data_IF_642001728195
#
_entry.id   IF_642001728195
#
_cell.length_a   1.000
_cell.length_b   1.000
_cell.length_c   1.000
_cell.angle_alpha   90.00
_cell.angle_beta   90.00
_cell.angle_gamma   90.00
#
_symmetry.space_group_name_H-M   'P 1'
#
loop_
_entity.id
_entity.type
_entity.pdbx_description
1 polymer ?
#
# COMPACT_ATOMS: atom_id res chain seq x y z
N UNK A 1 64.71 31.65 -10.50
CA UNK A 1 63.44 31.97 -11.70
C UNK A 1 63.34 30.50 -12.16
N UNK A 2 61.89 30.37 -11.30
CA UNK A 2 60.93 28.76 -12.43
C UNK A 2 59.61 29.35 -11.96
N UNK A 3 58.80 29.71 -13.24
CA UNK A 3 57.63 30.07 -13.17
C UNK A 3 56.68 28.61 -12.91
N UNK A 4 55.56 28.87 -12.13
CA UNK A 4 54.23 27.98 -11.67
C UNK A 4 53.08 28.03 -12.19
N UNK A 5 53.02 27.10 -13.50
CA UNK A 5 51.79 27.48 -14.28
C UNK A 5 50.74 26.85 -13.34
N UNK A 6 49.53 27.73 -13.52
CA UNK A 6 48.40 28.07 -13.22
C UNK A 6 47.52 26.54 -13.89
N UNK A 7 46.90 25.47 -13.05
CA UNK A 7 46.19 24.91 -13.18
C UNK A 7 44.79 25.29 -13.59
N UNK A 8 44.32 25.33 -14.53
CA UNK A 8 43.06 25.83 -14.84
C UNK A 8 41.73 25.03 -14.99
N UNK A 9 41.13 24.49 -13.80
CA UNK A 9 40.20 23.66 -13.52
C UNK A 9 39.02 24.09 -14.22
N UNK A 10 39.13 23.13 -15.65
CA UNK A 10 37.39 23.29 -15.92
C UNK A 10 35.85 22.38 -15.44
N UNK A 11 35.01 22.73 -15.21
CA UNK A 11 33.87 21.94 -14.85
C UNK A 11 32.99 21.98 -14.38
N UNK A 12 32.46 23.71 -13.93
CA UNK A 12 31.38 24.20 -13.30
C UNK A 12 30.27 23.97 -14.44
N UNK A 13 29.30 23.26 -14.69
CA UNK A 13 28.17 23.28 -15.44
C UNK A 13 27.11 24.16 -14.64
N UNK A 14 26.77 25.18 -15.44
CA UNK A 14 25.87 25.79 -14.72
C UNK A 14 24.57 25.72 -15.04
N UNK A 15 23.68 24.93 -14.11
CA UNK A 15 22.42 24.67 -14.42
C UNK A 15 21.85 26.11 -14.69
N UNK A 16 20.94 26.24 -15.72
CA UNK A 16 20.23 27.69 -15.79
C UNK A 16 19.17 27.56 -14.45
N UNK A 17 18.77 28.75 -13.67
CA UNK A 17 17.95 28.46 -12.39
C UNK A 17 16.80 29.10 -13.62
N UNK A 18 15.76 27.73 -13.23
CA UNK A 18 14.43 28.03 -14.16
C UNK A 18 13.63 29.22 -12.92
N UNK A 19 13.40 30.38 -13.92
CA UNK A 19 12.39 31.29 -13.65
C UNK A 19 11.43 30.46 -12.92
N UNK A 20 10.64 30.96 -12.21
CA UNK A 20 9.54 30.68 -11.40
C UNK A 20 8.14 31.30 -12.39
N UNK A 21 8.10 30.10 -13.26
CA UNK A 21 6.75 30.27 -14.19
C UNK A 21 5.38 30.27 -12.89
N UNK A 22 4.69 31.04 -12.64
CA UNK A 22 3.87 31.09 -12.47
C UNK A 22 2.90 29.78 -13.32
N UNK A 23 2.20 28.85 -12.52
CA UNK A 23 1.78 27.77 -13.02
C UNK A 23 0.20 28.07 -12.83
N UNK A 24 -0.37 28.77 -14.29
CA UNK A 24 -1.92 28.78 -14.32
C UNK A 24 -2.16 28.10 -14.07
N UNK A 25 -3.01 27.66 -13.14
CA UNK A 25 -4.14 26.20 -13.06
C UNK A 25 -5.04 26.62 -14.32
N UNK A 26 -4.94 25.51 -15.36
CA UNK A 26 -5.55 25.16 -16.10
C UNK A 26 -7.12 24.52 -15.61
N UNK A 27 -7.89 25.28 -16.11
CA UNK A 27 -9.47 25.25 -15.02
C UNK A 27 -10.03 23.39 -15.78
N UNK A 28 -9.78 22.50 -14.88
CA UNK A 28 -10.00 21.21 -15.14
C UNK A 28 -9.27 20.05 -14.65
N UNK A 29 -7.80 20.68 -13.83
CA UNK A 29 -6.93 19.91 -13.29
C UNK A 29 -7.36 19.46 -11.83
N UNK A 30 -8.18 20.21 -11.15
CA UNK A 30 -8.63 19.72 -10.00
C UNK A 30 -9.73 19.30 -9.89
N UNK A 31 -10.46 18.63 -11.13
CA UNK A 31 -11.68 18.03 -11.40
C UNK A 31 -11.65 16.60 -11.51
N UNK A 32 -10.03 16.29 -11.63
CA UNK A 32 -9.47 14.46 -11.84
C UNK A 32 -9.66 13.94 -10.99
N UNK A 33 -9.24 14.20 -9.18
CA UNK A 33 -9.29 13.53 -8.32
C UNK A 33 -10.39 13.14 -7.69
N UNK A 34 -11.12 14.77 -7.37
CA UNK A 34 -11.87 14.72 -6.37
C UNK A 34 -13.18 13.84 -6.61
N UNK A 35 -13.57 13.22 -8.48
CA UNK A 35 -14.87 12.49 -8.54
C UNK A 35 -14.94 10.91 -8.85
N UNK A 36 -13.29 10.69 -8.14
CA UNK A 36 -13.64 9.23 -7.90
C UNK A 36 -13.05 8.38 -6.89
N UNK A 37 -13.75 8.84 -5.66
CA UNK A 37 -14.42 7.74 -4.33
C UNK A 37 -13.00 8.46 -3.63
N UNK A 38 -12.20 9.64 -3.79
CA UNK A 38 -10.72 9.91 -2.66
C UNK A 38 -11.74 10.63 -1.09
N UNK A 39 -13.12 10.85 -1.15
CA UNK A 39 -13.65 11.01 -0.10
C UNK A 39 -13.76 10.29 1.16
N UNK A 40 -13.35 8.94 1.13
CA UNK A 40 -13.70 8.11 1.51
C UNK A 40 -12.22 7.22 2.22
N UNK A 41 -10.96 8.13 2.32
CA UNK A 41 -9.55 7.94 2.32
C UNK A 41 -9.68 8.24 4.49
N UNK A 42 -10.84 8.90 5.11
CA UNK A 42 -11.35 9.37 6.21
C UNK A 42 -11.42 8.48 6.78
N UNK A 43 -11.86 7.46 6.28
CA UNK A 43 -12.25 5.71 6.93
C UNK A 43 -11.89 4.55 6.15
N UNK A 44 -11.15 4.53 5.57
CA UNK A 44 -10.24 3.86 5.25
C UNK A 44 -9.64 2.79 6.65
N UNK A 45 -9.84 1.66 6.49
CA UNK A 45 -9.74 1.03 8.00
C UNK A 45 -10.70 0.82 9.14
N UNK A 46 -11.54 1.47 9.19
CA UNK A 46 -12.67 1.90 9.95
C UNK A 46 -13.52 0.34 10.23
N UNK A 47 -13.95 0.46 11.06
CA UNK A 47 -14.70 -0.90 11.26
C UNK A 47 -16.37 -0.21 11.06
N UNK A 48 -16.27 0.90 10.27
CA UNK A 48 -17.88 0.96 10.23
C UNK A 48 -17.58 1.02 8.42
N UNK A 49 -16.63 1.04 8.31
CA UNK A 49 -16.55 0.32 6.77
C UNK A 49 -16.41 -1.31 6.52
N UNK A 50 -16.54 -1.67 7.28
CA UNK A 50 -16.45 -3.27 7.28
C UNK A 50 -15.25 -3.60 7.45
N UNK A 51 -14.31 -2.82 7.55
CA UNK A 51 -12.57 -3.46 8.45
C UNK A 51 -12.56 -3.94 9.42
N UNK A 52 -12.14 -5.25 9.97
CA UNK A 52 -11.47 -5.87 11.25
C UNK A 52 -11.51 -4.98 12.29
N UNK A 53 -12.13 -5.06 13.16
CA UNK A 53 -11.23 -4.34 14.66
C UNK A 53 -9.88 -4.99 14.90
N UNK A 54 -8.81 -4.14 14.57
CA UNK A 54 -7.42 -4.41 15.43
C UNK A 54 -7.36 -4.31 16.85
N UNK A 55 -8.04 -3.37 17.56
CA UNK A 55 -8.19 -2.82 18.67
C UNK A 55 -8.29 -3.86 20.05
N UNK A 56 -9.07 -5.12 19.09
CA UNK A 56 -8.89 -5.91 20.49
C UNK A 56 -8.28 -7.48 20.72
N UNK A 57 -7.10 -6.99 19.36
CA UNK A 57 -6.01 -8.12 19.34
C UNK A 57 -4.93 -8.22 20.50
N UNK A 58 -4.63 -7.23 21.11
CA UNK A 58 -3.48 -7.07 21.83
C UNK A 58 -2.57 -6.40 21.65
N UNK A 59 -2.56 -5.85 20.57
CA UNK A 59 -1.15 -5.43 19.52
C UNK A 59 -0.54 -4.46 20.15
N UNK A 60 0.63 -4.46 20.37
CA UNK A 60 1.64 -3.85 21.42
C UNK A 60 1.76 -2.49 20.12
N UNK A 61 2.26 -1.08 20.83
CA UNK A 61 1.73 0.21 20.26
C UNK A 61 3.27 0.75 20.25
N UNK A 62 3.63 0.36 21.36
CA UNK A 62 4.77 1.34 22.41
C UNK A 62 5.06 1.96 23.64
N UNK A 63 5.56 2.09 23.97
CA UNK A 63 5.62 2.32 25.68
C UNK A 63 4.00 3.22 26.31
N UNK A 64 3.31 3.20 25.21
CA UNK A 64 1.82 3.17 25.51
C UNK A 64 1.12 2.10 25.92
N UNK A 65 1.60 0.65 25.88
CA UNK A 65 0.82 -0.23 25.66
C UNK A 65 0.73 -0.86 27.55
N UNK A 66 1.20 0.08 28.56
CA UNK A 66 1.23 -0.53 29.88
C UNK A 66 -0.65 0.21 30.20
N UNK A 67 -0.09 1.28 30.90
CA UNK A 67 -0.72 2.47 31.74
C UNK A 67 -1.44 3.03 30.60
N UNK A 68 -1.49 3.13 29.99
CA UNK A 68 -2.41 4.11 28.88
C UNK A 68 -2.66 3.19 27.73
N UNK A 69 -2.90 1.70 28.13
CA UNK A 69 -3.37 0.70 27.11
C UNK A 69 -4.83 1.51 26.50
N UNK A 70 -5.71 1.04 27.63
CA UNK A 70 -7.32 1.31 27.58
C UNK A 70 -7.61 3.00 26.31
N UNK A 71 -6.57 4.19 26.82
CA UNK A 71 -6.79 5.10 25.60
C UNK A 71 -6.23 5.21 24.18
N UNK A 72 -5.35 3.95 24.74
CA UNK A 72 -4.37 4.19 22.98
C UNK A 72 -4.67 3.02 22.03
N UNK A 73 -5.78 2.25 22.37
CA UNK A 73 -6.39 0.99 22.37
C UNK A 73 -7.08 1.02 20.51
N UNK A 74 -7.62 2.08 20.45
CA UNK A 74 -8.50 2.06 19.06
C UNK A 74 -7.32 2.63 17.90
N UNK A 75 -5.85 3.45 17.98
CA UNK A 75 -5.08 3.29 17.57
C UNK A 75 -4.03 1.95 16.78
N UNK A 76 -4.81 0.70 17.57
CA UNK A 76 -4.13 -0.01 17.26
C UNK A 76 -4.54 -1.25 15.70
N UNK A 77 -5.97 -0.30 15.40
CA UNK A 77 -6.46 -0.09 14.04
C UNK A 77 -5.30 0.34 12.99
N UNK A 78 -4.64 1.39 13.41
CA UNK A 78 -3.61 2.02 11.90
C UNK A 78 -1.97 1.72 12.71
N UNK A 79 -2.01 2.16 13.96
CA UNK A 79 -0.42 2.27 13.95
C UNK A 79 0.23 1.25 14.37
N UNK A 80 -0.31 -0.07 14.89
CA UNK A 80 0.28 -1.62 15.29
C UNK A 80 0.86 -2.10 13.80
N UNK A 81 1.57 -2.94 14.64
CA UNK A 81 2.15 -3.85 13.12
C UNK A 81 1.01 -4.69 12.27
N UNK A 82 0.20 -5.11 12.99
CA UNK A 82 -1.34 -5.79 12.49
C UNK A 82 -1.84 -4.65 11.46
N UNK A 83 -1.74 -3.41 11.93
CA UNK A 83 -2.41 -2.22 11.33
C UNK A 83 -1.92 -1.68 9.94
N UNK A 84 -0.80 -1.91 10.39
CA UNK A 84 0.61 -1.24 9.52
C UNK A 84 0.55 -2.84 7.79
N UNK A 85 0.69 -3.92 8.40
CA UNK A 85 -0.06 -4.97 7.35
C UNK A 85 -1.01 -5.39 6.72
N UNK A 86 -1.81 -4.79 7.37
CA UNK A 86 -3.47 -4.70 6.69
C UNK A 86 -3.05 -3.56 5.48
N UNK A 87 -2.48 -2.44 5.80
CA UNK A 87 -2.34 -1.46 4.80
C UNK A 87 -1.62 -2.02 3.57
N UNK A 88 -0.52 -2.12 3.67
CA UNK A 88 0.22 -3.10 3.08
C UNK A 88 -0.30 -3.88 1.67
N UNK A 89 -1.61 -5.12 2.50
CA UNK A 89 -2.28 -5.70 1.86
C UNK A 89 -3.33 -4.63 1.10
N UNK A 90 -3.93 -3.97 1.73
CA UNK A 90 -4.50 -2.63 0.93
C UNK A 90 -3.93 -2.37 -0.38
N UNK A 91 -2.66 -1.50 -0.18
CA UNK A 91 -2.17 -0.72 -1.38
C UNK A 91 -1.81 -1.84 -2.64
N UNK A 92 -1.34 -3.35 -2.30
CA UNK A 92 -0.54 -4.39 -3.13
C UNK A 92 -1.93 -4.28 -4.00
N UNK A 93 -3.36 -4.57 -3.71
CA UNK A 93 -4.41 -4.96 -4.02
C UNK A 93 -4.94 -3.67 -4.82
N UNK A 94 -5.02 -2.79 -4.11
CA UNK A 94 -5.51 -1.68 -4.97
C UNK A 94 -4.33 -0.88 -6.10
N UNK A 95 -3.27 -1.17 -5.95
CA UNK A 95 -2.15 -1.75 -7.17
C UNK A 95 -2.75 -2.36 -8.24
N UNK A 96 -2.66 -3.71 -7.64
CA UNK A 96 -3.06 -5.21 -8.47
C UNK A 96 -4.52 -4.59 -9.27
N UNK A 97 -5.04 -3.92 -8.85
CA UNK A 97 -6.40 -3.42 -9.67
C UNK A 97 -6.50 -2.77 -10.36
N UNK A 98 -5.63 -1.47 -10.14
CA UNK A 98 -5.07 -0.37 -11.24
C UNK A 98 -4.87 -0.93 -12.18
N UNK A 99 -3.38 -2.15 -12.36
CA UNK A 99 -2.43 -2.25 -13.22
C UNK A 99 -3.36 -2.52 -14.02
N UNK A 100 -4.63 -3.60 -13.96
CA UNK A 100 -5.28 -4.50 -14.72
C UNK A 100 -6.82 -4.10 -15.41
N UNK A 101 -7.06 -2.82 -14.50
CA UNK A 101 -8.38 -1.81 -14.89
C UNK A 101 -7.71 -0.69 -15.64
N UNK A 102 -6.12 -0.32 -15.81
CA UNK A 102 -5.71 0.54 -16.52
C UNK A 102 -5.07 -0.13 -18.18
N UNK A 103 -5.13 -1.67 -18.14
CA UNK A 103 -4.48 -2.53 -19.44
C UNK A 103 -3.10 -2.17 -19.31
N UNK A 104 -2.22 -2.01 -18.28
CA UNK A 104 -1.27 -2.10 -18.08
C UNK A 104 -0.15 -2.81 -18.37
N UNK A 105 -0.81 -4.00 -18.52
CA UNK A 105 -0.20 -5.39 -17.88
C UNK A 105 -1.04 -6.08 -19.63
N UNK A 106 0.27 -5.63 -21.11
CA UNK A 106 -0.33 -6.65 -21.72
C UNK A 106 -0.83 -8.16 -21.97
N UNK A 107 -1.91 -8.36 -21.96
CA UNK A 107 -2.65 -9.82 -22.42
C UNK A 107 -3.10 -9.94 -21.14
N UNK A 108 -3.19 -9.42 -19.41
CA UNK A 108 -3.83 -9.85 -18.77
C UNK A 108 -4.94 -9.56 -18.63
N UNK A 109 -5.95 -10.13 -17.87
CA UNK A 109 -7.38 -10.31 -17.60
C UNK A 109 -8.01 -9.22 -17.23
N UNK A 110 -9.30 -8.86 -17.73
CA UNK A 110 -10.25 -7.69 -16.95
C UNK A 110 -11.05 -8.59 -16.06
N UNK A 111 -10.61 -7.41 -14.92
CA UNK A 111 -11.41 -7.76 -13.47
C UNK A 111 -12.98 -8.16 -13.70
N UNK A 112 -13.88 -8.99 -12.95
CA UNK A 112 -15.51 -8.72 -12.81
C UNK A 112 -15.08 -8.07 -12.03
N UNK A 113 -16.68 -7.47 -11.30
CA UNK A 113 -16.77 -6.91 -10.29
C UNK A 113 -16.80 -7.66 -9.13
N UNK A 114 -16.89 -9.02 -9.62
CA UNK A 114 -17.63 -10.13 -8.42
C UNK A 114 -15.53 -10.24 -7.76
N UNK A 115 -14.71 -10.51 -8.25
CA UNK A 115 -13.39 -10.21 -8.71
C UNK A 115 -12.75 -9.66 -7.63
N UNK A 116 -13.38 -8.14 -8.45
CA UNK A 116 -12.37 -7.00 -7.15
C UNK A 116 -12.89 -6.75 -6.17
N UNK A 117 -14.37 -7.53 -5.80
CA UNK A 117 -14.88 -6.87 -4.64
C UNK A 117 -14.21 -8.09 -3.55
N UNK A 118 -13.84 -9.90 -4.25
CA UNK A 118 -13.11 -10.66 -3.38
C UNK A 118 -11.85 -9.89 -3.14
N UNK A 119 -11.24 -9.30 -4.01
CA UNK A 119 -9.77 -9.04 -3.57
C UNK A 119 -9.66 -7.86 -2.72
N UNK A 120 -10.42 -7.32 -2.41
CA UNK A 120 -10.99 -6.04 -1.47
C UNK A 120 -11.35 -6.55 -0.30
N UNK A 121 -12.06 -7.59 -0.04
CA UNK A 121 -12.78 -8.20 1.15
C UNK A 121 -11.01 -8.97 1.57
N UNK A 122 -9.76 -8.90 1.18
CA UNK A 122 -8.43 -9.33 2.14
C UNK A 122 -8.23 -8.57 2.80
N UNK A 123 -8.19 -6.73 2.88
CA UNK A 123 -7.42 -6.39 3.61
C UNK A 123 -9.08 -5.39 4.92
N UNK A 124 -10.09 -5.58 4.16
CA UNK A 124 -11.51 -5.36 4.65
C UNK A 124 -11.18 -6.49 6.45
N UNK A 125 -11.35 -7.79 6.35
CA UNK A 125 -11.58 -8.97 6.35
C UNK A 125 -10.08 -9.78 6.98
N UNK A 126 -8.88 -8.55 7.32
CA UNK A 126 -7.47 -9.28 7.87
C UNK A 126 -7.67 -9.10 9.01
N UNK A 127 -7.33 -10.12 10.35
CA UNK A 127 -7.44 -10.63 11.21
C UNK A 127 -6.41 -11.15 11.37
N UNK A 128 -6.80 -12.00 12.97
CA UNK A 128 -5.75 -12.98 13.44
C UNK A 128 -5.09 -14.22 12.57
N UNK A 129 -5.66 -14.97 11.69
CA UNK A 129 -5.36 -15.22 11.12
C UNK A 129 -4.39 -15.27 10.09
N UNK A 130 -4.75 -14.04 9.29
CA UNK A 130 -3.84 -13.16 8.37
C UNK A 130 -2.82 -12.93 9.00
N UNK A 131 -2.50 -12.27 10.10
CA UNK A 131 -1.46 -11.84 11.33
C UNK A 131 -0.71 -13.29 11.20
N UNK A 132 -1.37 -14.01 11.63
CA UNK A 132 -0.10 -15.57 11.98
C UNK A 132 0.24 -15.92 10.55
N UNK A 133 -0.24 -16.22 9.79
CA UNK A 133 0.12 -16.51 8.36
C UNK A 133 1.37 -15.50 7.90
N UNK A 134 1.37 -14.32 7.99
CA UNK A 134 1.86 -13.81 7.34
C UNK A 134 3.37 -14.02 8.79
N UNK A 135 3.01 -13.74 9.71
CA UNK A 135 4.59 -14.26 10.59
C UNK A 135 5.06 -15.84 9.82
N UNK A 136 4.37 -16.69 9.67
CA UNK A 136 4.86 -18.28 9.23
C UNK A 136 5.87 -17.68 8.33
N UNK A 137 5.24 -16.89 7.17
CA UNK A 137 5.96 -16.38 5.91
C UNK A 137 7.21 -15.80 5.63
N UNK A 138 6.95 -14.73 7.01
CA UNK A 138 8.02 -13.82 7.64
C UNK A 138 9.26 -14.46 8.26
N UNK A 139 8.83 -15.59 8.91
CA UNK A 139 9.74 -16.31 9.44
C UNK A 139 10.96 -17.25 8.41
N UNK A 140 10.32 -17.61 7.24
CA UNK A 140 10.98 -17.80 5.99
C UNK A 140 11.79 -17.31 5.33
N UNK A 141 10.98 -15.86 4.55
CA UNK A 141 11.59 -14.99 3.98
C UNK A 141 12.25 -14.05 4.40
N UNK A 142 12.36 -13.46 5.58
CA UNK A 142 13.02 -12.58 6.19
C UNK A 142 12.67 -11.17 5.76
N UNK A 143 11.32 -11.15 5.40
CA UNK A 143 11.05 -9.97 4.52
C UNK A 143 9.79 -9.72 4.53
N UNK A 144 9.40 -9.12 5.63
CA UNK A 144 8.10 -8.30 6.03
C UNK A 144 7.26 -8.29 4.72
N UNK A 145 7.57 -7.45 3.93
CA UNK A 145 6.60 -6.89 2.05
C UNK A 145 6.82 -8.14 1.17
N UNK A 146 7.50 -9.07 1.41
CA UNK A 146 7.88 -10.25 0.63
C UNK A 146 6.74 -11.58 1.17
N UNK A 147 6.69 -11.53 2.57
CA UNK A 147 5.00 -11.68 3.37
C UNK A 147 3.97 -11.75 3.04
N UNK A 148 3.89 -10.31 2.51
CA UNK A 148 2.51 -9.59 2.11
C UNK A 148 2.20 -10.31 0.64
N UNK A 149 3.17 -10.47 -0.08
CA UNK A 149 3.23 -10.78 -1.53
C UNK A 149 2.71 -12.32 -1.50
N UNK A 150 3.61 -12.78 -0.93
CA UNK A 150 2.65 -14.45 -0.51
C UNK A 150 1.55 -14.67 0.14
N UNK A 151 1.11 -13.86 1.14
CA UNK A 151 -0.40 -14.31 1.28
C UNK A 151 -0.89 -13.71 0.43
N UNK A 152 -0.99 -12.54 -0.32
CA UNK A 152 -1.73 -12.09 -1.41
C UNK A 152 -2.00 -13.00 -2.67
N UNK A 153 -0.75 -13.77 -2.59
CA UNK A 153 -0.63 -14.83 -3.78
C UNK A 153 -1.44 -16.40 -3.33
N UNK A 154 -1.57 -16.32 -1.99
CA UNK A 154 -2.37 -17.85 -1.52
C UNK A 154 -3.85 -17.85 -1.80
N UNK A 155 -4.05 -15.92 -1.34
CA UNK A 155 -5.06 -15.74 -1.40
C UNK A 155 -6.09 -15.74 -2.71
N UNK A 156 -5.21 -15.16 -3.93
CA UNK A 156 -5.53 -15.52 -4.99
C UNK A 156 -5.56 -17.25 -5.76
N UNK A 157 -4.66 -17.58 -5.10
CA UNK A 157 -5.01 -19.10 -5.34
C UNK A 157 -6.26 -19.78 -4.93
N UNK A 158 -6.20 -19.34 -3.84
CA UNK A 158 -8.06 -19.70 -2.98
C UNK A 158 -9.64 -19.29 -3.74
N UNK A 159 -9.15 -18.01 -4.84
CA UNK A 159 -10.38 -17.69 -5.46
C UNK A 159 -11.22 -18.76 -6.20
N UNK A 160 -10.91 -19.65 -6.42
CA UNK A 160 -11.59 -20.45 -7.45
C UNK A 160 -12.64 -21.11 -6.53
N UNK A 161 -11.94 -21.57 -4.72
CA UNK A 161 -13.08 -22.23 -3.92
C UNK A 161 -14.20 -21.31 -3.87
N UNK A 162 -14.11 -19.65 -3.79
CA UNK A 162 -14.99 -18.66 -3.59
C UNK A 162 -15.59 -18.50 -4.79
N UNK A 163 -15.06 -18.28 -5.94
CA UNK A 163 -15.87 -17.70 -6.87
C UNK A 163 -15.97 -18.37 -8.29
N UNK A 164 -15.55 -19.76 -8.12
CA UNK A 164 -15.84 -21.00 -9.09
C UNK A 164 -14.54 -21.15 -10.17
N UNK A 165 -14.42 -22.09 -10.86
CA UNK A 165 -13.08 -22.33 -11.94
C UNK A 165 -13.08 -21.23 -13.07
N UNK A 166 -13.95 -20.10 -13.47
CA UNK A 166 -14.20 -19.48 -14.43
C UNK A 166 -13.06 -18.21 -14.04
N UNK A 167 -12.77 -17.98 -12.53
CA UNK A 167 -11.95 -16.89 -12.20
C UNK A 167 -10.40 -16.66 -12.85
N UNK A 168 -10.05 -15.44 -13.40
CA UNK A 168 -8.69 -15.41 -13.87
C UNK A 168 -7.83 -14.98 -12.51
N UNK A 169 -8.06 -15.08 -11.19
CA UNK A 169 -7.09 -14.20 -10.06
C UNK A 169 -5.91 -14.93 -9.86
N UNK A 170 -6.51 -16.34 -10.09
CA UNK A 170 -5.06 -17.70 -9.57
C UNK A 170 -4.04 -17.46 -10.48
N UNK A 171 -3.95 -16.97 -11.73
CA UNK A 171 -3.29 -16.57 -12.99
C UNK A 171 -2.45 -15.40 -12.71
N UNK A 172 -3.36 -14.70 -11.94
CA UNK A 172 -2.59 -13.25 -11.47
C UNK A 172 -1.22 -12.94 -10.47
N UNK A 173 -1.03 -14.75 -10.01
CA UNK A 173 -0.04 -14.46 -8.76
C UNK A 173 1.53 -13.84 -8.72
N UNK A 174 2.05 -13.81 -9.91
CA UNK A 174 3.21 -13.35 -10.08
C UNK A 174 2.95 -12.33 -11.31
N UNK A 175 2.19 -11.37 -10.48
CA UNK A 175 2.23 -10.15 -11.43
C UNK A 175 1.95 -8.99 -9.74
N UNK A 176 1.46 -9.52 -8.58
CA UNK A 176 1.77 -9.26 -7.30
C UNK A 176 2.98 -8.73 -7.12
N UNK A 177 2.88 -7.01 -6.87
CA UNK A 177 3.91 -6.81 -6.55
C UNK A 177 4.57 -5.93 -7.76
N UNK A 178 4.15 -6.05 -8.97
CA UNK A 178 5.16 -5.92 -10.46
C UNK A 178 5.32 -4.77 -10.15
N UNK A 179 6.38 -4.04 -10.78
CA UNK A 179 6.90 -2.51 -11.10
C UNK A 179 6.98 -1.47 -9.76
N UNK A 180 6.96 -2.49 -8.24
CA UNK A 180 6.97 -1.58 -7.61
C UNK A 180 8.11 -2.10 -6.46
N UNK A 181 8.67 -1.15 -5.42
CA UNK A 181 9.84 -1.65 -4.69
C UNK A 181 9.36 -1.46 -3.43
N UNK A 182 9.55 -2.71 -2.09
CA UNK A 182 8.73 -2.26 -0.92
C UNK A 182 8.99 -1.64 -0.29
N UNK A 183 9.68 -0.17 -0.64
CA UNK A 183 9.72 1.16 -0.22
C UNK A 183 8.29 1.89 -0.64
N UNK A 184 7.88 1.53 -2.09
CA UNK A 184 6.87 1.94 -2.69
C UNK A 184 5.53 1.92 -1.84
N UNK A 185 5.60 0.49 -1.43
CA UNK A 185 4.45 -0.34 0.23
C UNK A 185 4.30 0.50 0.93
N UNK A 186 5.48 0.81 1.59
CA UNK A 186 6.23 1.14 2.57
C UNK A 186 5.30 2.47 3.06
N UNK A 187 6.04 3.58 1.97
CA UNK A 187 5.17 4.47 2.05
C UNK A 187 4.02 5.18 1.97
N UNK A 188 2.94 4.19 1.32
CA UNK A 188 1.93 4.30 0.61
C UNK A 188 1.49 3.88 2.16
N UNK A 189 1.64 2.95 2.67
CA UNK A 189 1.17 2.00 3.75
C UNK A 189 1.17 3.16 5.32
N UNK A 190 2.40 3.68 5.13
CA UNK A 190 2.46 4.80 6.43
C UNK A 190 1.75 5.94 5.96
N UNK A 191 1.55 6.59 5.03
CA UNK A 191 0.96 7.64 4.86
C UNK A 191 -1.03 7.38 4.69
N UNK A 192 -1.25 6.20 4.44
CA UNK A 192 -3.05 6.14 4.82
C UNK A 192 -2.79 5.99 6.23
N UNK A 193 -2.17 4.79 7.23
CA UNK A 193 -2.18 4.48 8.47
C UNK A 193 -2.03 6.24 9.55
N UNK A 194 -1.26 6.98 8.82
CA UNK A 194 -0.96 7.64 9.62
C UNK A 194 -1.97 9.31 9.81
N UNK A 195 -2.92 8.99 8.07
CA UNK A 195 -3.87 9.73 7.68
C UNK A 195 -4.99 9.20 8.34
N UNK A 196 -5.53 8.32 8.77
CA UNK A 196 -6.60 7.57 9.37
C UNK A 196 -6.33 7.83 11.06
N UNK A 197 -5.15 7.78 11.51
CA UNK A 197 -4.92 7.78 13.07
C UNK A 197 -5.02 8.95 13.51
N UNK A 198 -5.05 10.38 12.42
CA UNK A 198 -5.17 11.25 12.89
C UNK A 198 -6.25 12.36 12.37
N UNK A 199 -7.48 11.32 11.69
CA UNK A 199 -8.53 12.16 11.70
C UNK A 199 -9.46 11.23 12.72
#
# INVERSE_FOLDING_TARGET
>A
MRARSAHSNPGLVRYPRHGTAERTQRPGDTALWEDRGMSDTMTLFSTAHGYSDLAGGGEPLSPLDGRYRAVAAPLANYLSEAGLNRARVHVEIEWLIFLLDNGVLPGAPTLTDAERDYLRALPRDFGADHIKRLGEFEAVTRHDVKAVEYLIGEYLQAAAGKLGEGTTLPTLREVVHIFCTSEDINNLAYALTIKAATE
#
